data_IF_314561269855
#
_entry.id   IF_314561269855
#
_cell.length_a   1.000
_cell.length_b   1.000
_cell.length_c   1.000
_cell.angle_alpha   90.00
_cell.angle_beta   90.00
_cell.angle_gamma   90.00
#
_symmetry.space_group_name_H-M   'P 1'
#
loop_
_entity.id
_entity.type
_entity.pdbx_description
1 polymer ?
#
# COMPACT_ATOMS: atom_id res chain seq x y z
N UNK A 1 44.70 6.46 14.08
CA UNK A 1 45.58 6.71 14.96
C UNK A 1 43.85 6.47 16.68
N UNK A 2 44.34 5.77 17.78
CA UNK A 2 43.56 4.83 18.60
C UNK A 2 42.88 6.40 19.48
N UNK A 3 41.38 6.25 19.06
CA UNK A 3 41.05 6.95 20.78
C UNK A 3 39.46 5.97 20.82
N UNK A 4 39.92 4.74 21.43
CA UNK A 4 39.23 4.14 22.58
C UNK A 4 38.94 4.63 23.72
N UNK A 5 38.16 5.92 23.87
CA UNK A 5 38.01 6.07 25.08
C UNK A 5 36.41 5.04 26.01
N UNK A 6 36.74 4.48 26.06
CA UNK A 6 36.23 2.81 26.72
C UNK A 6 36.40 3.50 28.11
N UNK A 7 35.98 4.49 28.79
CA UNK A 7 35.66 4.99 29.97
C UNK A 7 35.20 3.82 30.95
N UNK A 8 35.91 2.96 31.61
CA UNK A 8 35.21 1.73 32.22
C UNK A 8 33.96 1.86 33.06
N UNK A 9 33.30 1.04 32.85
CA UNK A 9 31.85 1.34 33.88
C UNK A 9 31.93 2.29 34.77
N UNK A 10 33.22 1.46 35.66
CA UNK A 10 33.09 2.03 37.47
C UNK A 10 33.60 3.72 37.07
N UNK A 11 34.12 4.47 36.06
CA UNK A 11 34.08 5.98 35.71
C UNK A 11 33.24 6.44 35.24
N UNK A 12 32.28 6.11 34.77
CA UNK A 12 30.96 6.47 33.96
C UNK A 12 29.73 6.58 35.49
N UNK A 13 29.60 6.09 36.65
CA UNK A 13 29.45 5.81 37.77
C UNK A 13 29.38 6.52 38.73
N UNK A 14 30.53 7.40 38.56
CA UNK A 14 31.12 7.83 39.31
C UNK A 14 31.00 9.74 39.20
N UNK A 15 30.46 9.89 38.02
CA UNK A 15 29.50 11.29 37.37
C UNK A 15 28.45 10.80 37.70
N UNK A 16 27.89 12.33 38.47
CA UNK A 16 26.19 12.26 38.50
C UNK A 16 25.64 12.21 36.73
N UNK A 17 24.44 11.31 36.89
CA UNK A 17 24.19 11.58 35.71
C UNK A 17 25.37 11.20 34.56
N UNK A 18 26.65 10.46 34.57
CA UNK A 18 27.33 10.08 33.92
C UNK A 18 27.00 8.85 32.40
N UNK A 19 25.63 8.22 33.36
CA UNK A 19 25.30 7.54 32.32
C UNK A 19 23.72 7.87 31.93
N UNK A 20 23.47 9.31 31.59
CA UNK A 20 22.65 9.84 30.72
C UNK A 20 23.49 10.27 29.76
N UNK A 21 24.55 10.77 29.28
CA UNK A 21 25.45 11.39 28.67
C UNK A 21 25.55 10.33 27.37
N UNK A 22 25.91 8.92 27.23
CA UNK A 22 25.77 8.14 26.50
C UNK A 22 24.67 7.93 26.04
N UNK A 23 23.46 7.63 26.56
CA UNK A 23 22.01 7.03 26.47
C UNK A 23 21.57 7.12 25.15
N UNK A 24 21.87 8.02 23.78
CA UNK A 24 21.06 8.50 22.34
C UNK A 24 21.85 7.08 21.94
N UNK A 25 23.32 6.79 21.62
CA UNK A 25 23.64 5.59 21.10
C UNK A 25 22.96 4.44 21.36
N UNK A 26 22.85 3.99 22.53
CA UNK A 26 21.79 2.89 23.35
C UNK A 26 20.44 2.82 22.88
N UNK A 27 19.95 4.05 22.99
CA UNK A 27 18.58 4.01 22.64
C UNK A 27 18.87 3.90 20.95
N UNK A 28 19.64 3.92 19.86
CA UNK A 28 19.13 4.58 18.38
C UNK A 28 19.31 2.95 18.28
N UNK A 29 20.62 2.11 18.92
CA UNK A 29 20.61 0.86 18.93
C UNK A 29 19.44 -0.29 19.25
N UNK A 30 18.64 -0.10 20.34
CA UNK A 30 17.22 -0.59 20.67
C UNK A 30 16.36 -0.09 19.67
N UNK A 31 16.50 0.94 19.17
CA UNK A 31 15.27 1.25 18.20
C UNK A 31 15.58 0.25 16.47
N UNK A 32 17.13 0.01 16.06
CA UNK A 32 17.17 -0.37 15.18
C UNK A 32 17.02 -2.07 15.30
N UNK A 33 17.04 -2.26 16.69
CA UNK A 33 17.19 -3.97 16.76
C UNK A 33 15.52 -4.24 17.05
N UNK A 34 14.38 -2.79 17.39
CA UNK A 34 12.74 -2.94 16.98
C UNK A 34 12.79 -3.31 15.52
N UNK A 35 13.37 -2.40 15.29
CA UNK A 35 12.90 -2.32 13.62
C UNK A 35 13.76 -3.58 13.02
N UNK A 36 14.64 -4.16 13.38
CA UNK A 36 15.13 -5.37 12.47
C UNK A 36 13.99 -6.68 12.96
N UNK A 37 13.46 -6.87 14.37
CA UNK A 37 12.71 -7.49 14.67
C UNK A 37 11.42 -7.45 13.61
N UNK A 38 10.84 -6.26 13.66
CA UNK A 38 9.60 -5.91 12.59
C UNK A 38 10.16 -6.69 11.62
N UNK A 39 10.97 -6.57 10.39
CA UNK A 39 11.59 -6.36 8.94
C UNK A 39 11.74 -8.14 9.33
N UNK A 40 12.17 -8.66 9.91
CA UNK A 40 11.96 -10.38 10.11
C UNK A 40 10.90 -10.78 10.37
N UNK A 41 9.70 -10.15 10.70
CA UNK A 41 8.49 -10.83 10.48
C UNK A 41 7.86 -10.40 9.67
N UNK A 42 8.21 -9.46 8.98
CA UNK A 42 7.68 -9.05 7.58
C UNK A 42 8.34 -9.93 6.34
N UNK A 43 9.53 -10.32 6.55
CA UNK A 43 9.82 -10.98 5.51
C UNK A 43 9.64 -12.93 5.98
N UNK A 44 9.30 -13.35 6.54
CA UNK A 44 8.68 -15.12 6.95
C UNK A 44 7.30 -14.51 6.80
N UNK A 45 6.51 -13.30 6.94
CA UNK A 45 4.85 -13.14 5.94
C UNK A 45 4.95 -13.31 4.31
N UNK A 46 5.94 -13.22 4.28
CA UNK A 46 6.43 -12.63 2.68
C UNK A 46 6.68 -13.77 2.02
N UNK A 47 7.60 -14.65 2.53
CA UNK A 47 8.05 -15.92 2.60
C UNK A 47 7.16 -17.17 2.16
N UNK A 48 5.22 -16.61 2.37
CA UNK A 48 4.88 -18.09 2.35
C UNK A 48 4.77 -19.22 3.47
N UNK A 49 5.80 -19.12 4.46
CA UNK A 49 5.68 -20.04 5.43
C UNK A 49 4.30 -19.52 6.25
N UNK A 50 3.91 -18.75 6.26
CA UNK A 50 1.97 -18.84 7.18
C UNK A 50 0.76 -19.33 6.34
N UNK A 51 0.40 -20.45 6.19
CA UNK A 51 -1.13 -21.01 5.06
C UNK A 51 -1.99 -19.91 5.25
N UNK A 52 -2.24 -19.69 7.06
CA UNK A 52 -3.11 -19.06 7.44
C UNK A 52 -3.46 -17.84 6.75
N UNK A 53 -4.70 -16.97 5.76
CA UNK A 53 -4.68 -15.78 5.36
C UNK A 53 -5.17 -14.71 6.34
N UNK A 54 -6.15 -15.81 7.32
CA UNK A 54 -6.69 -14.28 8.60
C UNK A 54 -5.07 -14.41 9.67
N UNK A 55 -4.39 -15.14 9.99
CA UNK A 55 -3.27 -14.83 10.78
C UNK A 55 -2.19 -13.69 9.64
N UNK A 56 -2.30 -14.00 8.68
CA UNK A 56 -1.01 -13.33 7.86
C UNK A 56 -2.01 -11.61 8.04
N UNK A 57 -3.09 -11.57 7.53
CA UNK A 57 -3.44 -10.17 7.27
C UNK A 57 -3.77 -9.68 9.17
N UNK A 58 -3.78 -10.20 10.37
CA UNK A 58 -3.37 -9.51 12.00
C UNK A 58 -2.28 -9.39 12.13
N UNK A 59 -0.97 -9.76 11.19
CA UNK A 59 0.39 -9.52 11.42
C UNK A 59 0.66 -8.79 10.72
N UNK A 60 0.26 -8.05 9.70
CA UNK A 60 0.61 -7.52 8.87
C UNK A 60 -0.12 -6.01 9.29
N UNK A 61 -0.72 -6.22 9.54
CA UNK A 61 -1.90 -5.11 10.82
C UNK A 61 -1.10 -4.37 11.89
N UNK A 62 -0.69 -5.60 12.41
CA UNK A 62 -0.12 -5.38 14.20
C UNK A 62 1.41 -4.66 13.22
N UNK A 63 2.37 -4.99 12.53
CA UNK A 63 3.25 -4.23 11.97
C UNK A 63 3.21 -3.08 11.63
N UNK A 64 1.83 -2.67 10.60
CA UNK A 64 1.31 -0.90 10.20
C UNK A 64 1.05 -0.51 11.45
N UNK A 65 -0.02 -0.79 12.83
CA UNK A 65 0.14 -0.43 13.61
C UNK A 65 0.80 0.21 14.54
N UNK A 66 2.47 -0.47 14.71
CA UNK A 66 3.60 -0.05 14.99
C UNK A 66 4.40 0.89 14.93
N UNK A 67 4.75 0.88 12.93
CA UNK A 67 5.02 1.74 12.08
C UNK A 67 4.23 3.35 12.23
N UNK A 68 2.37 2.91 11.73
CA UNK A 68 1.85 4.24 11.83
C UNK A 68 1.51 4.96 13.45
N UNK A 69 1.20 4.26 14.49
CA UNK A 69 0.76 4.88 15.26
C UNK A 69 1.92 4.65 16.59
N UNK A 70 2.39 3.73 16.58
CA UNK A 70 3.17 3.54 18.07
C UNK A 70 4.89 4.49 17.75
N UNK A 71 4.94 4.46 16.78
CA UNK A 71 6.08 5.39 16.17
C UNK A 71 6.64 6.60 16.28
N UNK A 72 4.78 6.93 15.62
CA UNK A 72 4.53 8.07 15.81
C UNK A 72 3.94 9.14 16.93
N UNK A 73 3.75 8.24 17.92
CA UNK A 73 3.53 8.80 18.59
C UNK A 73 4.63 9.33 19.87
N UNK A 74 5.81 7.86 19.81
CA UNK A 74 6.99 8.66 20.11
C UNK A 74 7.69 9.23 19.83
N UNK A 75 7.25 10.02 18.28
CA UNK A 75 8.27 10.82 17.55
C UNK A 75 9.21 10.53 16.53
N UNK A 76 8.85 9.22 16.37
CA UNK A 76 9.84 8.46 15.43
C UNK A 76 9.29 8.07 14.32
N UNK A 77 9.63 8.82 12.97
CA UNK A 77 9.28 8.62 11.89
C UNK A 77 10.12 7.38 11.42
N UNK A 78 9.47 5.70 10.77
CA UNK A 78 10.14 4.87 9.92
C UNK A 78 9.47 5.06 8.75
N UNK A 79 11.15 5.52 8.21
CA UNK A 79 10.64 5.69 5.91
C UNK A 79 11.37 3.83 6.12
N UNK A 80 10.57 3.20 5.35
CA UNK A 80 10.87 1.80 4.16
C UNK A 80 11.27 2.39 3.17
N UNK A 81 12.82 2.36 3.08
CA UNK A 81 13.88 2.13 1.71
C UNK A 81 13.68 1.22 0.96
N UNK A 82 13.19 -0.37 1.81
CA UNK A 82 13.20 -1.24 1.04
C UNK A 82 11.67 -1.52 -0.07
N UNK A 83 11.90 -1.15 -1.41
CA UNK A 83 11.04 -1.79 -2.40
C UNK A 83 10.52 -3.38 -2.36
N UNK A 84 9.04 -3.77 -2.17
CA UNK A 84 9.03 -5.55 -2.61
C UNK A 84 10.18 -6.18 -3.76
N UNK A 85 10.37 -5.21 -4.36
CA UNK A 85 11.65 -5.70 -5.54
C UNK A 85 12.93 -6.11 -5.13
N UNK A 86 13.38 -4.85 -4.29
CA UNK A 86 14.36 -4.84 -3.58
C UNK A 86 15.01 -6.32 -2.33
N UNK A 87 13.44 -6.23 -1.62
CA UNK A 87 13.11 -7.94 -0.62
C UNK A 87 13.47 -9.10 -1.55
N UNK A 88 12.59 -8.85 -2.78
CA UNK A 88 12.63 -10.02 -3.37
C UNK A 88 14.20 -10.45 -4.00
N UNK A 89 15.05 -9.19 -4.64
CA UNK A 89 16.55 -9.35 -5.11
C UNK A 89 17.49 -9.90 -3.67
N UNK A 90 16.82 -9.81 -2.61
CA UNK A 90 17.68 -9.86 -1.51
C UNK A 90 18.53 -8.94 -1.17
N UNK A 91 18.33 -7.82 -1.27
CA UNK A 91 18.55 -6.61 -0.90
C UNK A 91 18.28 -5.68 -0.05
N UNK A 92 19.10 -6.07 1.71
CA UNK A 92 18.55 -5.70 2.44
C UNK A 92 18.76 -4.21 2.94
N UNK A 93 18.07 -3.42 2.58
CA UNK A 93 18.25 -1.73 2.76
C UNK A 93 17.57 -1.56 4.01
N UNK A 94 18.92 -1.13 4.83
CA UNK A 94 18.30 -0.41 6.16
C UNK A 94 17.53 0.61 6.27
N UNK A 95 16.56 0.55 7.06
CA UNK A 95 15.34 1.35 7.14
C UNK A 95 15.47 2.80 7.52
N UNK A 96 15.04 4.12 7.14
CA UNK A 96 15.70 5.21 7.51
C UNK A 96 14.53 5.69 8.82
N UNK A 97 15.08 6.28 9.85
CA UNK A 97 14.94 6.53 11.16
C UNK A 97 14.75 8.18 11.17
N UNK A 98 13.77 9.25 11.03
CA UNK A 98 13.86 10.52 11.73
C UNK A 98 12.96 10.38 12.84
N UNK A 99 14.08 11.34 13.39
CA UNK A 99 13.03 11.95 14.81
C UNK A 99 12.79 13.54 14.23
N UNK A 100 11.27 13.20 14.71
CA UNK A 100 10.54 14.01 13.58
C UNK A 100 9.61 14.82 15.32
N UNK A 101 8.98 16.11 15.27
CA UNK A 101 8.55 16.22 16.41
C UNK A 101 6.86 15.94 16.22
N UNK A 102 6.59 15.04 17.21
CA UNK A 102 5.19 14.68 16.96
C UNK A 102 4.03 15.74 16.87
N UNK A 103 3.98 16.68 16.86
CA UNK A 103 3.05 18.11 15.96
C UNK A 103 2.67 18.06 15.04
N UNK A 104 3.75 17.24 13.92
CA UNK A 104 4.41 17.50 12.59
C UNK A 104 4.12 15.91 11.80
N UNK A 105 4.02 15.37 12.23
CA UNK A 105 3.23 14.13 12.17
C UNK A 105 2.37 13.54 12.76
N UNK A 106 1.56 13.99 13.48
CA UNK A 106 0.10 13.90 13.84
C UNK A 106 -0.93 14.87 13.08
N UNK A 107 -0.48 15.77 12.46
CA UNK A 107 -1.27 16.57 11.16
C UNK A 107 -1.18 15.37 9.47
N UNK A 108 0.03 15.23 9.44
CA UNK A 108 0.07 14.11 8.58
C UNK A 108 -0.70 13.06 8.39
N UNK A 109 -0.92 11.99 9.69
CA UNK A 109 -1.26 11.30 9.62
C UNK A 109 -3.26 11.24 9.68
N UNK A 110 -3.02 12.27 9.98
CA UNK A 110 -4.43 12.50 9.71
C UNK A 110 -5.00 13.05 8.34
N UNK A 111 -4.30 13.76 8.04
CA UNK A 111 -4.33 13.92 6.34
C UNK A 111 -4.37 12.84 5.66
N UNK A 112 -3.34 11.79 6.18
CA UNK A 112 -3.05 10.24 5.20
C UNK A 112 -4.01 9.60 5.24
N UNK A 113 -4.69 9.34 6.34
CA UNK A 113 -6.41 8.85 6.63
C UNK A 113 -7.38 9.01 5.93
N UNK A 114 -7.49 10.52 5.98
CA UNK A 114 -8.63 11.00 5.11
C UNK A 114 -8.43 11.10 3.38
N UNK A 115 -7.17 10.99 3.20
CA UNK A 115 -7.02 10.40 1.80
C UNK A 115 -7.24 9.37 1.39
N UNK A 116 -6.64 8.43 2.38
CA UNK A 116 -6.91 6.98 1.96
C UNK A 116 -8.67 6.72 1.69
N UNK A 117 -9.28 7.19 3.21
CA UNK A 117 -10.98 6.92 3.14
C UNK A 117 -11.56 7.63 2.19
N UNK A 118 -10.80 8.67 1.31
CA UNK A 118 -11.39 9.04 0.16
C UNK A 118 -10.88 8.47 -1.32
N UNK A 119 -9.98 8.41 -1.36
CA UNK A 119 -9.37 7.03 -2.00
C UNK A 119 -9.96 5.43 -2.55
N UNK A 120 -10.23 5.22 -1.30
CA UNK A 120 -11.11 3.73 -1.03
C UNK A 120 -12.95 4.16 -1.42
N UNK A 121 -13.46 5.46 -1.14
CA UNK A 121 -14.70 5.90 -1.19
C UNK A 121 -14.63 6.46 -2.99
N UNK A 122 -13.50 6.83 -3.37
CA UNK A 122 -14.06 7.05 -4.91
C UNK A 122 -13.84 5.43 -5.98
N UNK A 123 -12.75 5.03 -5.45
CA UNK A 123 -12.80 3.55 -5.90
C UNK A 123 -14.15 2.73 -6.24
N UNK A 124 -14.49 2.92 -4.79
CA UNK A 124 -16.09 2.22 -4.19
C UNK A 124 -17.08 3.18 -5.14
N UNK A 125 -17.39 4.30 -5.30
CA UNK A 125 -18.19 5.06 -5.85
C UNK A 125 -17.99 4.93 -7.94
N UNK A 126 -16.74 4.74 -8.47
CA UNK A 126 -16.40 4.75 -9.39
C UNK A 126 -16.90 3.19 -10.03
N UNK A 127 -16.66 2.52 -9.04
CA UNK A 127 -17.03 1.29 -9.36
C UNK A 127 -18.84 0.79 -9.17
N UNK A 128 -19.24 1.25 -8.38
CA UNK A 128 -20.86 1.29 -8.41
C UNK A 128 -21.07 2.15 -9.76
N UNK A 129 -20.72 3.08 -9.89
CA UNK A 129 -21.17 4.10 -11.19
C UNK A 129 -20.97 3.63 -12.72
N UNK A 130 -19.91 2.78 -12.67
CA UNK A 130 -19.50 1.92 -13.87
C UNK A 130 -20.34 0.54 -13.52
N UNK A 131 -20.46 -0.07 -12.46
CA UNK A 131 -21.45 -1.34 -11.89
C UNK A 131 -22.30 -1.22 -12.21
N UNK A 132 -23.38 0.19 -12.90
CA UNK A 132 -24.58 -0.01 -13.02
C UNK A 132 -24.88 0.27 -14.34
N UNK A 133 -24.10 0.37 -15.47
CA UNK A 133 -24.24 0.44 -17.10
C UNK A 133 -24.67 -0.84 -17.32
N UNK A 134 -25.19 -1.49 -17.87
CA UNK A 134 -25.63 -2.90 -18.17
C UNK A 134 -24.90 -3.40 -19.20
N UNK A 135 -24.28 -4.01 -19.98
CA UNK A 135 -23.52 -4.39 -20.95
C UNK A 135 -23.55 -4.08 -21.86
N UNK A 136 -24.92 -4.30 -22.23
CA UNK A 136 -25.75 -4.02 -23.73
C UNK A 136 -25.62 -2.60 -24.29
N UNK A 137 -25.61 -1.59 -22.63
CA UNK A 137 -25.36 -0.09 -22.87
C UNK A 137 -23.96 0.37 -23.12
N UNK A 138 -23.18 -0.50 -22.64
CA UNK A 138 -21.98 0.31 -22.79
C UNK A 138 -20.81 0.77 -23.66
N UNK A 139 -21.15 0.02 -24.84
CA UNK A 139 -20.49 0.58 -25.97
C UNK A 139 -21.71 1.37 -26.75
N UNK A 140 -23.35 1.44 -26.29
CA UNK A 140 -24.30 1.88 -27.10
C UNK A 140 -23.79 3.66 -26.74
N UNK A 141 -23.33 3.99 -25.71
CA UNK A 141 -23.53 4.99 -25.14
C UNK A 141 -22.23 5.82 -25.78
N UNK A 142 -21.45 5.11 -26.44
CA UNK A 142 -20.01 5.58 -27.40
C UNK A 142 -20.62 5.73 -28.52
N UNK A 143 -21.36 6.50 -28.77
CA UNK A 143 -21.77 6.93 -30.62
C UNK A 143 -20.98 7.82 -30.89
N UNK A 144 -20.15 8.48 -30.30
CA UNK A 144 -18.96 9.17 -31.07
C UNK A 144 -17.70 8.14 -31.67
N UNK A 145 -17.93 7.10 -30.89
CA UNK A 145 -16.16 6.01 -31.44
C UNK A 145 -16.60 5.08 -32.41
N UNK A 146 -18.26 4.46 -32.26
CA UNK A 146 -18.85 3.48 -32.72
C UNK A 146 -20.00 4.06 -33.67
N UNK A 147 -20.47 3.86 -34.97
CA UNK A 147 -21.29 3.98 -36.23
C UNK A 147 -22.41 3.07 -36.04
N UNK A 148 -22.02 1.71 -35.94
CA UNK A 148 -23.22 0.34 -35.78
C UNK A 148 -22.78 -0.64 -34.95
N UNK A 149 -23.90 -0.62 -34.55
CA UNK A 149 -24.10 -1.91 -32.95
C UNK A 149 -24.67 -3.22 -33.74
N UNK A 150 -24.61 -4.60 -32.93
CA UNK A 150 -25.28 -5.89 -33.31
C UNK A 150 -26.38 -6.37 -31.62
N UNK A 151 -27.20 -6.53 -32.24
CA UNK A 151 -28.86 -7.30 -31.30
C UNK A 151 -27.98 -7.26 -29.99
N UNK A 152 -27.01 -7.19 -29.31
CA UNK A 152 -26.14 -7.54 -28.25
C UNK A 152 -25.59 -5.88 -27.84
N UNK A 153 -25.83 -5.07 -28.43
CA UNK A 153 -24.95 -3.67 -28.02
C UNK A 153 -23.49 -3.65 -28.31
N UNK A 154 -22.42 -4.67 -29.33
CA UNK A 154 -21.38 -4.89 -29.34
C UNK A 154 -21.68 -3.78 -30.36
N UNK A 155 -20.56 -2.74 -31.09
CA UNK A 155 -20.16 -2.11 -32.22
C UNK A 155 -19.66 -2.93 -32.79
N UNK A 156 -20.01 -2.74 -34.44
CA UNK A 156 -19.50 -3.33 -35.74
C UNK A 156 -18.58 -2.65 -36.24
N UNK A 157 -19.12 -1.50 -36.52
CA UNK A 157 -17.95 -0.58 -37.27
C UNK A 157 -17.19 0.75 -36.32
N UNK A 158 -16.35 1.12 -36.73
CA UNK A 158 -15.78 2.38 -36.29
C UNK A 158 -16.75 3.68 -36.89
N UNK A 159 -16.01 4.76 -35.67
CA UNK A 159 -17.22 5.92 -36.17
C UNK A 159 -17.03 6.61 -37.92
N UNK A 160 -16.08 6.47 -38.43
CA UNK A 160 -16.27 6.50 -39.86
C UNK A 160 -16.96 5.28 -40.41
N UNK A 161 -17.39 4.40 -40.58
CA UNK A 161 -18.16 3.86 -40.82
C UNK A 161 -17.84 2.20 -41.48
N UNK A 162 -15.97 1.83 -41.07
CA UNK A 162 -15.13 1.02 -41.76
C UNK A 162 -15.56 -0.06 -40.56
N UNK A 163 -15.83 -1.37 -40.81
CA UNK A 163 -16.03 -2.77 -40.54
C UNK A 163 -14.77 -2.62 -39.25
N UNK A 164 -14.64 -3.25 -38.37
CA UNK A 164 -13.54 -3.66 -36.68
C UNK A 164 -12.81 -4.13 -37.29
N UNK A 165 -11.78 -4.02 -37.19
CA UNK A 165 -10.50 -4.96 -37.12
C UNK A 165 -10.94 -6.54 -36.44
N UNK A 166 -10.50 -7.50 -36.51
CA UNK A 166 -10.83 -8.86 -35.75
C UNK A 166 -10.15 -8.42 -34.21
N UNK A 167 -9.43 -7.78 -34.45
CA UNK A 167 -8.11 -7.84 -32.65
C UNK A 167 -9.16 -6.60 -32.15
N UNK A 168 -9.68 -5.62 -32.51
CA UNK A 168 -10.64 -4.63 -31.92
C UNK A 168 -11.87 -5.17 -31.39
N UNK A 169 -12.14 -6.37 -32.27
CA UNK A 169 -13.58 -6.65 -31.97
C UNK A 169 -13.08 -7.66 -30.64
N UNK A 170 -12.35 -8.75 -30.65
CA UNK A 170 -11.62 -9.44 -29.18
C UNK A 170 -11.14 -8.30 -28.44
N UNK A 171 -10.97 -7.18 -28.52
CA UNK A 171 -10.78 -6.52 -27.14
C UNK A 171 -12.34 -5.90 -26.66
N UNK A 172 -12.95 -5.59 -27.29
CA UNK A 172 -14.89 -4.89 -27.25
C UNK A 172 -15.16 -6.12 -26.33
N UNK A 173 -14.79 -7.56 -27.35
CA UNK A 173 -15.39 -8.56 -26.62
C UNK A 173 -14.92 -8.81 -25.15
N UNK A 174 -13.90 -8.79 -24.54
CA UNK A 174 -13.28 -8.78 -23.36
C UNK A 174 -13.38 -8.17 -22.66
N UNK A 175 -13.93 -6.42 -23.11
CA UNK A 175 -14.42 -5.44 -21.96
C UNK A 175 -15.17 -5.84 -21.49
N UNK A 176 -16.67 -6.05 -22.83
CA UNK A 176 -17.71 -6.48 -22.46
C UNK A 176 -18.20 -7.67 -21.17
N UNK A 177 -17.32 -8.75 -21.46
CA UNK A 177 -17.10 -10.10 -20.33
C UNK A 177 -16.86 -9.37 -18.96
N UNK A 178 -15.64 -8.94 -19.00
CA UNK A 178 -15.42 -8.08 -18.23
C UNK A 178 -16.59 -7.00 -17.16
N UNK A 179 -17.51 -6.37 -18.46
CA UNK A 179 -18.27 -5.46 -17.76
C UNK A 179 -19.49 -6.33 -17.34
N UNK A 180 -20.21 -7.25 -17.79
CA UNK A 180 -20.88 -8.58 -17.48
C UNK A 180 -20.49 -8.80 -16.20
N UNK A 181 -19.36 -9.41 -15.57
CA UNK A 181 -19.06 -9.85 -14.45
C UNK A 181 -19.59 -8.43 -13.42
N UNK A 182 -18.84 -7.29 -13.53
CA UNK A 182 -19.02 -6.57 -12.71
C UNK A 182 -20.37 -6.11 -12.18
N UNK A 183 -21.44 -5.99 -13.61
CA UNK A 183 -22.78 -5.49 -13.40
C UNK A 183 -23.08 -6.60 -12.71
N UNK A 184 -23.32 -8.36 -12.68
CA UNK A 184 -23.86 -8.78 -12.13
C UNK A 184 -23.26 -8.95 -11.13
N UNK A 185 -21.95 -8.46 -10.09
CA UNK A 185 -21.46 -8.60 -8.87
C UNK A 185 -22.75 -7.14 -8.40
N UNK A 186 -22.98 -6.55 -9.22
CA UNK A 186 -23.19 -5.04 -8.68
C UNK A 186 -24.97 -5.52 -8.31
N UNK A 187 -25.69 -6.10 -9.24
CA UNK A 187 -27.25 -6.73 -8.63
C UNK A 187 -26.96 -7.50 -7.70
N UNK A 188 -26.42 -8.56 -7.60
CA UNK A 188 -26.09 -9.34 -6.24
C UNK A 188 -26.12 -8.60 -5.07
N UNK A 189 -25.44 -7.05 -5.04
CA UNK A 189 -25.09 -6.15 -3.88
C UNK A 189 -26.14 -5.71 -3.68
N UNK A 190 -27.28 -5.50 -4.41
CA UNK A 190 -28.70 -4.55 -4.17
C UNK A 190 -29.43 -5.02 -3.45
N UNK A 191 -29.47 -6.84 -4.18
CA UNK A 191 -30.77 -7.56 -3.40
C UNK A 191 -29.90 -8.42 -1.97
#
# INVERSE_FOLDING_TARGET
MKTTDQASLSESTCIPHGLEINIWPVVLNFLHTLISIRNTVRKVLSSGSITDSLCKKRLYEACDRFRDVDLVNAGIRLQDRATAIDLSCGLDISPFIGLVDKKFLMSEHSESKTKRVEAKVIKESVKQKTGRIPPSELFISEVDKYSKFDSKGMPTHDASGNELSKSALKKLQKLYVAQEKRHAAFLKSKE
#
